data_IF_657776634659
#
_entry.id   IF_657776634659
#
_cell.length_a   1.000
_cell.length_b   1.000
_cell.length_c   1.000
_cell.angle_alpha   90.00
_cell.angle_beta   90.00
_cell.angle_gamma   90.00
#
_symmetry.space_group_name_H-M   'P 1'
#
loop_
_entity.id
_entity.type
_entity.pdbx_description
1 polymer ?
#
# COMPACT_ATOMS: atom_id res chain seq x y z
N UNK A 1 1.00 17.47 1.89
CA UNK A 1 -0.34 17.41 1.35
C UNK A 1 -1.50 18.77 1.54
N UNK A 2 -1.82 19.01 2.39
CA UNK A 2 -2.97 20.36 2.10
C UNK A 2 -2.77 21.53 1.21
N UNK A 3 -1.48 21.24 0.89
CA UNK A 3 -0.91 22.81 -0.50
C UNK A 3 -1.50 22.45 -2.00
N UNK A 4 -1.06 21.47 -2.28
CA UNK A 4 -1.12 20.74 -3.63
C UNK A 4 -2.63 20.65 -4.07
N UNK A 5 -3.68 20.17 -3.76
CA UNK A 5 -5.07 19.89 -3.62
C UNK A 5 -5.82 21.79 -3.59
N UNK A 6 -5.28 22.48 -2.73
CA UNK A 6 -5.68 23.75 -1.98
C UNK A 6 -5.30 24.84 -3.19
N UNK A 7 -4.02 24.50 -3.73
CA UNK A 7 -3.69 26.04 -5.01
C UNK A 7 -4.86 25.58 -6.05
N UNK A 8 -5.14 24.38 -6.08
CA UNK A 8 -6.12 23.87 -7.63
C UNK A 8 -7.75 24.08 -7.20
N UNK A 9 -8.06 24.20 -5.94
CA UNK A 9 -9.70 24.42 -5.62
C UNK A 9 -9.91 23.29 -5.30
N UNK A 10 -9.18 21.78 -5.12
CA UNK A 10 -9.87 20.87 -4.98
C UNK A 10 -10.52 20.65 -3.82
N UNK A 11 -11.44 19.67 -3.63
CA UNK A 11 -12.24 19.40 -2.76
C UNK A 11 -12.44 17.96 -2.54
N UNK A 12 -11.70 17.00 -3.11
CA UNK A 12 -11.86 15.42 -3.55
C UNK A 12 -10.48 15.18 -3.75
N UNK A 13 -9.45 14.41 -2.86
CA UNK A 13 -8.28 13.62 -3.46
C UNK A 13 -7.95 12.55 -3.48
N UNK A 14 -8.13 11.30 -4.43
CA UNK A 14 -7.87 9.92 -4.66
C UNK A 14 -6.37 9.71 -5.10
N UNK A 15 -6.38 8.34 -4.61
CA UNK A 15 -4.93 7.96 -5.38
C UNK A 15 -5.74 7.06 -6.72
N UNK A 16 -4.74 7.25 -7.94
CA UNK A 16 -4.72 6.78 -9.14
C UNK A 16 -5.08 5.47 -9.01
N UNK A 17 -6.37 4.64 -9.69
CA UNK A 17 -6.01 3.51 -10.07
C UNK A 17 -4.87 2.50 -10.68
N UNK A 18 -3.86 3.09 -11.03
CA UNK A 18 -2.39 2.54 -11.68
C UNK A 18 -1.95 2.62 -10.42
N UNK A 19 -1.62 3.98 -9.69
CA UNK A 19 -0.67 4.07 -9.15
C UNK A 19 -0.99 3.13 -7.66
N UNK A 20 -2.31 2.62 -7.41
CA UNK A 20 -2.59 1.64 -6.87
C UNK A 20 -2.53 0.28 -6.88
N UNK A 21 -2.60 0.07 -8.56
CA UNK A 21 -2.14 -1.25 -8.88
C UNK A 21 -0.80 -1.68 -8.83
N UNK A 22 0.18 -0.71 -9.36
CA UNK A 22 1.78 -0.78 -8.86
C UNK A 22 2.02 -0.99 -7.80
N UNK A 23 1.45 -0.22 -6.41
CA UNK A 23 1.99 -0.55 -5.11
C UNK A 23 1.30 -1.89 -5.13
N UNK A 24 0.00 -2.59 -5.14
CA UNK A 24 -0.33 -3.22 -4.92
C UNK A 24 0.69 -4.72 -5.46
N UNK A 25 0.71 -4.77 -6.87
CA UNK A 25 2.13 -5.54 -7.23
C UNK A 25 3.14 -5.54 -6.56
N UNK A 26 3.85 -4.41 -6.40
CA UNK A 26 5.30 -4.61 -5.62
C UNK A 26 5.14 -5.08 -4.57
N UNK A 27 3.80 -4.89 -3.16
CA UNK A 27 3.74 -5.68 -1.69
C UNK A 27 3.63 -7.21 -2.41
N UNK A 28 2.65 -7.57 -3.26
CA UNK A 28 2.56 -8.98 -3.27
C UNK A 28 4.21 -9.58 -4.10
N UNK A 29 4.76 -9.06 -5.15
CA UNK A 29 5.84 -9.90 -5.15
C UNK A 29 6.73 -9.37 -3.99
N UNK A 30 6.60 -8.86 -2.69
CA UNK A 30 7.36 -9.10 -1.58
C UNK A 30 6.76 -9.76 -0.70
N UNK A 31 5.49 -10.60 -0.88
CA UNK A 31 4.72 -11.43 0.20
C UNK A 31 5.35 -12.17 1.02
N UNK A 32 6.64 -12.99 0.47
CA UNK A 32 7.29 -14.53 0.14
C UNK A 32 8.43 -13.94 1.47
N UNK A 33 9.02 -12.60 2.04
CA UNK A 33 9.42 -12.65 2.87
C UNK A 33 8.99 -12.26 4.10
N UNK A 34 8.03 -12.29 4.50
CA UNK A 34 6.98 -12.39 5.34
C UNK A 34 7.02 -13.66 6.21
N UNK A 35 6.84 -14.01 7.74
CA UNK A 35 6.79 -15.23 8.23
C UNK A 35 5.84 -15.85 7.73
N UNK A 36 4.56 -15.25 7.39
CA UNK A 36 3.37 -16.51 7.56
C UNK A 36 3.31 -17.01 5.60
N UNK A 37 4.83 -17.17 4.77
CA UNK A 37 4.95 -17.53 3.80
C UNK A 37 6.06 -19.26 4.41
N UNK A 38 6.28 -19.09 5.58
CA UNK A 38 6.81 -20.39 6.44
C UNK A 38 6.00 -21.45 5.96
N UNK A 39 6.10 -23.13 5.64
CA UNK A 39 5.29 -24.36 5.72
C UNK A 39 4.36 -24.41 6.90
N UNK A 40 4.86 -23.91 8.15
CA UNK A 40 4.33 -24.16 9.27
C UNK A 40 3.00 -22.84 9.46
N UNK A 41 3.37 -22.32 9.19
CA UNK A 41 1.90 -20.88 8.92
C UNK A 41 0.87 -20.79 8.12
N UNK A 42 1.40 -21.61 6.69
CA UNK A 42 0.35 -22.10 5.91
C UNK A 42 -1.18 -22.53 6.73
N UNK A 43 -0.71 -23.75 7.53
CA UNK A 43 -2.28 -24.53 7.82
C UNK A 43 -2.57 -23.86 9.18
N UNK A 44 -1.86 -22.88 9.85
CA UNK A 44 -2.31 -21.83 10.57
C UNK A 44 -3.85 -21.27 10.46
N UNK A 45 -4.88 -21.74 11.08
CA UNK A 45 -5.92 -21.15 11.10
C UNK A 45 -5.90 -19.14 11.27
N UNK A 46 -5.13 -18.62 11.05
CA UNK A 46 -4.97 -17.17 11.32
C UNK A 46 -5.82 -16.09 10.82
N UNK A 47 -6.50 -15.00 12.02
CA UNK A 47 -7.43 -14.16 11.22
C UNK A 47 -6.50 -12.93 10.14
N UNK A 48 -5.12 -13.47 9.87
CA UNK A 48 -4.71 -12.51 8.89
C UNK A 48 -4.60 -12.92 7.29
N UNK A 49 -4.97 -14.48 7.25
CA UNK A 49 -5.41 -14.92 6.25
C UNK A 49 -6.43 -14.50 5.43
N UNK A 50 -6.37 -13.97 4.26
CA UNK A 50 -7.36 -13.53 3.32
C UNK A 50 -8.17 -15.06 2.99
N UNK A 51 -9.96 -14.72 2.39
CA UNK A 51 -10.56 -15.70 1.67
C UNK A 51 -9.14 -16.62 0.49
N UNK A 52 -8.46 -16.02 -0.22
CA UNK A 52 -7.45 -16.20 -0.90
C UNK A 52 -6.45 -17.14 -0.81
N UNK A 53 -6.11 -17.10 0.80
CA UNK A 53 -4.65 -17.30 1.31
C UNK A 53 -3.62 -16.35 1.62
N UNK A 54 -4.05 -15.19 0.87
CA UNK A 54 -3.07 -13.89 1.40
C UNK A 54 -3.24 -13.28 2.28
N UNK A 55 -1.97 -12.30 2.94
CA UNK A 55 -1.80 -11.51 3.97
C UNK A 55 -1.95 -10.57 3.95
N UNK A 56 -2.52 -9.39 4.21
CA UNK A 56 -2.58 -8.01 4.16
C UNK A 56 -2.14 -7.40 4.49
N UNK A 57 -0.35 -8.00 4.67
CA UNK A 57 0.50 -6.81 5.19
C UNK A 57 1.34 -6.89 4.62
N UNK A 58 1.65 -5.22 4.87
CA UNK A 58 2.84 -4.18 4.14
C UNK A 58 4.52 -4.90 4.48
N UNK A 59 5.05 -6.09 3.97
CA UNK A 59 6.40 -5.91 4.11
C UNK A 59 7.48 -5.15 4.19
N UNK A 60 7.33 -3.75 4.37
CA UNK A 60 7.98 -2.76 4.72
C UNK A 60 8.74 -2.24 6.18
N UNK A 61 9.58 -2.34 5.91
CA UNK A 61 10.45 -1.69 7.19
C UNK A 61 10.29 -0.18 8.01
N UNK A 62 10.17 0.26 9.39
CA UNK A 62 9.63 1.06 9.65
C UNK A 62 10.62 2.21 8.94
N UNK A 63 11.56 2.27 8.68
CA UNK A 63 12.77 3.54 7.72
C UNK A 63 12.16 3.31 6.28
N UNK A 64 11.41 2.27 5.50
CA UNK A 64 11.16 2.34 4.19
C UNK A 64 9.65 3.02 5.04
N UNK A 65 8.89 2.77 5.43
CA UNK A 65 7.89 3.45 4.96
C UNK A 65 7.42 5.03 5.83
N UNK A 66 8.54 5.25 6.82
CA UNK A 66 8.52 6.65 6.95
C UNK A 66 9.09 7.85 6.07
N UNK A 67 10.01 6.89 4.89
CA UNK A 67 10.41 7.55 4.19
C UNK A 67 9.10 7.59 2.58
N UNK A 68 8.80 7.09 2.59
CA UNK A 68 7.62 7.07 1.65
C UNK A 68 6.60 7.78 2.02
N UNK A 69 6.15 8.28 3.04
CA UNK A 69 5.22 8.61 4.01
C UNK A 69 5.73 10.71 3.55
N UNK A 70 6.64 10.36 3.98
CA UNK A 70 7.62 12.08 3.51
C UNK A 70 7.73 12.33 1.74
N UNK A 71 8.20 11.12 1.29
CA UNK A 71 8.62 11.42 -0.34
C UNK A 71 7.58 10.53 -0.79
N UNK A 72 6.16 10.88 -1.56
CA UNK A 72 5.12 10.31 -2.32
C UNK A 72 4.89 11.43 -3.43
N UNK A 73 4.68 10.79 -4.79
CA UNK A 73 4.56 11.61 -5.93
C UNK A 73 3.00 12.45 -6.16
N UNK A 74 2.94 13.28 -6.25
CA UNK A 74 1.55 14.25 -6.21
C UNK A 74 0.53 13.68 -7.49
N UNK A 75 1.32 13.11 -8.43
CA UNK A 75 1.22 13.02 -10.12
C UNK A 75 0.20 11.11 -9.72
N UNK A 76 0.49 9.94 -8.67
CA UNK A 76 0.24 9.42 -8.27
C UNK A 76 -1.66 9.53 -7.46
N UNK A 77 -1.80 11.25 -7.47
CA UNK A 77 -3.18 11.40 -7.04
C UNK A 77 -4.12 12.50 -7.71
N UNK A 78 -4.99 12.10 -7.58
CA UNK A 78 -6.23 13.21 -8.59
C UNK A 78 -6.97 14.16 -7.91
N UNK A 79 -6.76 14.91 -7.84
CA UNK A 79 -7.61 16.30 -7.23
C UNK A 79 -8.73 16.42 -8.05
N UNK A 80 -9.91 16.47 -7.45
CA UNK A 80 -11.11 17.34 -8.56
C UNK A 80 -11.95 18.07 -7.13
N UNK A 81 -12.31 18.86 -7.91
CA UNK A 81 -12.96 20.08 -6.90
C UNK A 81 -14.86 19.78 -7.36
#
# INVERSE_FOLDING_TARGET
MPEAGRRDGATCVEVTEEANARYFAEVMRRRHRQVFWQDSCRLANSYYFDKNGDVPLRPTTTMQAYWRSRRFDLDDYRFTG
#
